data_IF_854879129777
#
_entry.id   IF_854879129777
#
_cell.length_a   1.000
_cell.length_b   1.000
_cell.length_c   1.000
_cell.angle_alpha   90.00
_cell.angle_beta   90.00
_cell.angle_gamma   90.00
#
_symmetry.space_group_name_H-M   'P 1'
#
loop_
_entity.id
_entity.type
_entity.pdbx_description
1 polymer ?
#
# COMPACT_ATOMS: atom_id res chain seq x y z
N UNK A 1 -16.89 -5.14 11.01
CA UNK A 1 -15.85 -5.89 9.79
C UNK A 1 -14.66 -6.44 10.65
N UNK A 2 -14.40 -7.70 10.59
CA UNK A 2 -12.99 -8.36 11.13
C UNK A 2 -12.31 -8.65 9.54
N UNK A 3 -10.93 -8.67 10.16
CA UNK A 3 -9.95 -9.09 8.74
C UNK A 3 -9.54 -10.48 9.40
N UNK A 4 -9.57 -11.61 8.85
CA UNK A 4 -8.81 -12.78 8.68
C UNK A 4 -7.46 -12.80 9.03
N UNK A 5 -6.65 -12.02 7.73
CA UNK A 5 -4.78 -11.64 7.81
C UNK A 5 -5.04 -10.24 7.33
N UNK A 6 -3.86 -9.76 8.46
CA UNK A 6 -3.40 -8.46 7.65
C UNK A 6 -1.48 -8.11 7.95
N UNK A 7 -1.35 -8.19 6.78
CA UNK A 7 0.30 -8.18 6.62
C UNK A 7 0.86 -6.76 6.40
N UNK A 8 1.74 -5.71 6.99
CA UNK A 8 2.35 -4.94 7.43
C UNK A 8 3.70 -4.79 7.08
N UNK A 9 4.17 -4.16 6.46
CA UNK A 9 5.84 -3.75 5.84
C UNK A 9 6.14 -2.45 7.00
N UNK A 10 7.17 -2.67 7.74
CA UNK A 10 8.17 -1.47 8.25
C UNK A 10 9.07 -1.63 7.78
N UNK A 11 10.05 -0.61 7.60
CA UNK A 11 11.40 -0.75 7.23
C UNK A 11 12.02 0.00 8.78
N UNK A 12 11.93 0.64 9.74
CA UNK A 12 12.22 1.48 10.77
C UNK A 12 12.37 -0.10 11.81
N UNK A 13 13.21 -0.85 12.38
CA UNK A 13 13.35 -1.69 13.12
C UNK A 13 12.65 -1.51 14.45
N UNK A 14 11.90 -2.17 14.78
CA UNK A 14 11.09 -2.31 16.08
C UNK A 14 11.10 -3.02 16.90
N UNK A 15 11.90 -2.91 17.91
CA UNK A 15 11.93 -3.92 19.37
C UNK A 15 10.53 -4.79 19.03
N UNK A 16 10.31 -5.90 19.44
CA UNK A 16 9.51 -6.67 19.32
C UNK A 16 8.12 -6.43 20.13
N UNK A 17 8.54 -6.07 21.48
CA UNK A 17 7.52 -5.75 22.73
C UNK A 17 6.99 -4.25 21.83
N UNK A 18 7.62 -3.50 21.09
CA UNK A 18 6.63 -2.28 20.77
C UNK A 18 5.67 -2.42 19.75
N UNK A 19 6.42 -3.37 18.58
CA UNK A 19 5.87 -3.70 17.39
C UNK A 19 4.39 -4.48 18.03
N UNK A 20 4.31 -5.00 18.83
CA UNK A 20 3.36 -6.02 18.99
C UNK A 20 1.72 -5.88 20.04
N UNK A 21 2.57 -4.66 21.22
CA UNK A 21 1.42 -3.94 22.17
C UNK A 21 0.29 -3.17 21.74
N UNK A 22 0.49 -2.66 20.59
CA UNK A 22 -0.64 -1.86 19.84
C UNK A 22 -1.69 -2.77 19.21
N UNK A 23 -1.15 -4.26 18.70
CA UNK A 23 -2.23 -5.00 18.22
C UNK A 23 -2.96 -5.87 19.17
N UNK A 24 -4.09 -5.32 18.53
CA UNK A 24 -5.57 -5.75 19.77
C UNK A 24 -5.62 -7.07 19.55
N UNK A 25 -6.00 -7.99 20.68
CA UNK A 25 -6.03 -8.97 21.08
C UNK A 25 -6.77 -10.48 19.86
N UNK A 26 -7.46 -9.70 19.68
CA UNK A 26 -8.53 -10.57 18.33
C UNK A 26 -8.07 -10.38 17.13
N UNK A 27 -6.32 -9.46 16.79
CA UNK A 27 -5.86 -9.47 15.24
C UNK A 27 -4.67 -9.86 16.00
N UNK A 28 -4.03 -10.81 17.10
CA UNK A 28 -2.98 -11.24 17.11
C UNK A 28 -2.63 -12.18 16.40
N UNK A 29 -3.38 -13.66 15.86
CA UNK A 29 -3.03 -14.36 15.41
C UNK A 29 -3.11 -14.01 13.86
N UNK A 30 -4.02 -13.47 12.99
CA UNK A 30 -4.30 -12.64 11.91
C UNK A 30 -3.29 -11.44 11.47
N UNK A 31 -2.02 -10.89 12.55
CA UNK A 31 -1.25 -10.30 12.00
C UNK A 31 -0.06 -10.65 11.73
N UNK A 32 0.69 -9.98 10.83
CA UNK A 32 1.88 -10.21 10.40
C UNK A 32 2.62 -9.01 10.21
N UNK A 33 3.39 -8.68 10.76
CA UNK A 33 4.55 -7.58 10.24
C UNK A 33 6.46 -8.32 9.78
N UNK A 34 6.05 -7.71 8.47
CA UNK A 34 7.24 -7.88 8.15
C UNK A 34 8.08 -6.49 7.98
N UNK A 35 9.40 -7.00 9.36
CA UNK A 35 10.20 -5.32 10.09
C UNK A 35 11.53 -5.40 8.92
N UNK A 36 11.20 -5.29 7.74
CA UNK A 36 12.43 -5.08 6.49
C UNK A 36 11.46 -4.40 5.34
N UNK A 37 11.84 -3.46 5.18
CA UNK A 37 11.29 -2.62 3.82
C UNK A 37 10.56 -2.90 2.99
N UNK A 38 9.95 -2.88 2.01
CA UNK A 38 9.40 -2.89 0.73
C UNK A 38 10.18 -2.63 -0.55
N UNK A 39 10.68 -3.70 -1.49
CA UNK A 39 11.26 -3.34 -2.88
C UNK A 39 10.31 -2.82 -4.07
N UNK A 40 10.17 -2.45 -4.66
CA UNK A 40 9.70 -1.88 -5.99
C UNK A 40 9.76 -2.85 -7.04
N UNK A 41 11.52 -3.66 -6.99
CA UNK A 41 12.08 -4.29 -8.25
C UNK A 41 10.81 -5.57 -8.30
N UNK A 42 10.04 -5.68 -9.36
CA UNK A 42 9.24 -7.09 -9.86
C UNK A 42 10.08 -8.51 -9.10
N UNK A 43 11.71 -8.61 -8.96
CA UNK A 43 12.54 -9.91 -9.01
C UNK A 43 12.37 -9.79 -7.27
N UNK A 44 12.43 -8.93 -6.62
CA UNK A 44 12.42 -8.77 -5.26
C UNK A 44 11.58 -9.68 -4.49
N UNK A 45 12.13 -10.60 -3.40
CA UNK A 45 11.05 -11.00 -2.74
C UNK A 45 10.51 -10.15 -1.78
N UNK A 46 10.99 -9.02 -1.05
CA UNK A 46 10.59 -8.07 -0.19
C UNK A 46 9.70 -6.98 -1.54
N UNK A 47 9.22 -7.71 -2.57
CA UNK A 47 7.89 -6.81 -3.51
C UNK A 47 7.19 -7.23 -2.69
N UNK A 48 5.65 -6.38 -2.31
CA UNK A 48 4.70 -6.58 -1.56
C UNK A 48 3.58 -7.04 -2.58
N UNK A 49 3.23 -7.12 -4.07
CA UNK A 49 2.64 -8.01 -4.49
C UNK A 49 3.08 -9.46 -4.92
N UNK A 50 3.91 -9.90 -4.77
CA UNK A 50 4.34 -11.18 -4.53
C UNK A 50 3.46 -12.14 -3.56
N UNK A 51 3.70 -10.97 -2.06
CA UNK A 51 3.18 -11.21 -1.40
C UNK A 51 1.60 -11.79 -1.44
N UNK A 52 0.90 -10.76 -1.77
CA UNK A 52 -0.56 -10.43 -2.68
C UNK A 52 -0.95 -11.56 -3.63
N UNK A 53 -0.20 -11.75 -4.50
CA UNK A 53 0.01 -13.23 -5.26
C UNK A 53 -0.36 -14.56 -4.65
N UNK A 54 0.33 -14.42 -3.14
CA UNK A 54 0.70 -15.59 -2.25
C UNK A 54 -0.59 -15.79 -1.67
N UNK A 55 -0.69 -14.70 -0.85
CA UNK A 55 -1.52 -14.65 -0.08
C UNK A 55 -3.37 -14.77 -0.42
N UNK A 56 -3.63 -14.08 -1.63
CA UNK A 56 -5.09 -13.76 -1.87
C UNK A 56 -5.67 -14.68 -3.04
N UNK A 57 -6.97 -14.87 -2.88
CA UNK A 57 -7.63 -15.38 -4.04
C UNK A 57 -7.95 -14.50 -4.85
N UNK A 58 -9.15 -14.59 -6.07
CA UNK A 58 -10.53 -13.79 -6.80
C UNK A 58 -11.33 -13.82 -5.42
N UNK A 59 -12.32 -14.72 -4.88
CA UNK A 59 -12.71 -14.50 -3.61
C UNK A 59 -12.44 -14.00 -2.73
N UNK A 60 -11.43 -13.17 -2.33
CA UNK A 60 -10.42 -13.01 -0.99
C UNK A 60 -11.39 -11.21 -1.42
N UNK A 61 -11.95 -10.54 -0.12
CA UNK A 61 -11.90 -9.42 -0.22
C UNK A 61 -10.62 -8.67 0.27
N UNK A 62 -9.94 -7.83 -0.52
CA UNK A 62 -8.70 -7.74 0.29
C UNK A 62 -8.16 -5.66 -0.56
N UNK A 63 -7.87 -5.31 0.56
CA UNK A 63 -7.67 -3.75 0.80
C UNK A 63 -6.01 -3.70 0.60
N UNK A 64 -5.87 -2.33 0.32
CA UNK A 64 -4.44 -2.15 0.08
C UNK A 64 -4.10 -0.80 0.30
N UNK A 65 -3.67 -0.44 1.54
CA UNK A 65 -3.15 0.89 1.78
C UNK A 65 -1.59 0.80 1.26
N UNK A 66 -0.92 2.17 0.53
CA UNK A 66 0.32 2.46 0.16
C UNK A 66 0.45 3.71 0.48
N UNK A 67 1.54 3.56 1.42
CA UNK A 67 1.70 4.78 2.14
C UNK A 67 3.35 4.51 2.87
N UNK A 68 4.46 4.93 2.45
CA UNK A 68 6.26 4.62 2.48
C UNK A 68 6.64 5.93 2.36
N UNK A 69 6.57 6.98 2.30
CA UNK A 69 7.15 8.35 2.32
C UNK A 69 8.10 8.25 1.03
N UNK A 70 8.01 7.76 0.38
CA UNK A 70 9.13 7.41 -1.32
C UNK A 70 8.55 7.15 -2.04
N UNK A 71 8.66 8.28 -2.91
CA UNK A 71 8.29 7.93 -4.50
C UNK A 71 8.45 7.05 -5.51
N UNK A 72 9.93 7.07 -5.42
CA UNK A 72 10.52 6.08 -6.33
C UNK A 72 10.52 4.78 -5.66
N UNK A 73 9.46 4.32 -4.72
CA UNK A 73 9.22 2.82 -4.53
C UNK A 73 7.80 3.03 -4.76
N UNK A 74 6.81 3.85 -4.28
CA UNK A 74 5.22 3.88 -4.49
C UNK A 74 4.91 3.49 -6.06
N UNK A 75 5.27 4.71 -6.62
CA UNK A 75 4.98 5.18 -8.05
C UNK A 75 5.63 3.57 -9.01
N UNK A 76 6.75 3.06 -8.96
CA UNK A 76 6.52 1.83 -9.48
C UNK A 76 6.01 0.90 -9.21
N UNK A 77 5.67 0.77 -7.63
CA UNK A 77 4.28 -0.27 -6.90
C UNK A 77 3.07 -0.23 -7.60
N UNK A 78 2.31 1.51 -7.94
CA UNK A 78 1.30 1.74 -8.77
C UNK A 78 1.03 0.97 -10.12
N UNK A 79 2.29 1.59 -10.49
CA UNK A 79 2.51 1.32 -11.76
C UNK A 79 2.26 -0.11 -12.16
N UNK A 80 2.82 -1.61 -11.55
CA UNK A 80 2.76 -2.37 -11.66
C UNK A 80 1.55 -2.70 -11.31
N UNK A 81 0.44 -2.37 -10.63
CA UNK A 81 -0.52 -2.91 -10.85
C UNK A 81 -1.79 -2.62 -12.25
N UNK A 82 -1.31 -1.43 -12.67
CA UNK A 82 -1.56 -0.52 -13.97
C UNK A 82 -1.25 -1.69 -15.31
N UNK A 83 -0.16 -2.33 -15.00
CA UNK A 83 0.33 -2.81 -16.33
C UNK A 83 -0.16 -4.36 -16.22
N UNK A 84 -0.54 -5.11 -14.54
CA UNK A 84 -0.92 -6.45 -14.49
C UNK A 84 -1.95 -6.90 -13.65
N UNK A 85 -2.99 -7.21 -15.00
CA UNK A 85 -4.46 -7.83 -14.50
C UNK A 85 -4.16 -8.55 -13.19
N UNK A 86 -3.82 -9.67 -13.14
CA UNK A 86 -3.68 -10.61 -12.26
C UNK A 86 -3.08 -9.64 -11.05
N UNK A 87 -2.53 -8.91 -10.60
CA UNK A 87 -2.12 -7.99 -9.13
C UNK A 87 -3.85 -7.01 -9.30
N UNK A 88 -4.22 -6.02 -10.27
CA UNK A 88 -4.92 -5.84 -10.10
C UNK A 88 -6.81 -6.28 -10.05
N UNK A 89 -7.27 -7.28 -10.17
CA UNK A 89 -8.32 -8.10 -10.01
C UNK A 89 -7.68 -8.76 -8.96
N UNK A 90 -7.25 -9.06 -7.74
CA UNK A 90 -7.16 -9.28 -6.53
C UNK A 90 -6.90 -8.03 -5.61
N UNK A 91 -7.54 -6.98 -5.95
CA UNK A 91 -7.12 -5.84 -4.95
C UNK A 91 -8.69 -4.75 -5.61
N UNK A 92 -9.31 -5.38 -4.33
CA UNK A 92 -10.79 -4.61 -3.64
C UNK A 92 -11.21 -3.13 -3.48
N UNK A 93 -10.03 -2.61 -2.43
CA UNK A 93 -9.92 -1.48 -2.37
C UNK A 93 -8.59 -1.33 -1.96
N UNK A 94 -8.58 0.18 -1.98
CA UNK A 94 -7.10 0.73 -2.02
C UNK A 94 -7.25 2.44 -1.52
N UNK A 95 -5.93 2.61 -0.86
CA UNK A 95 -5.66 3.44 0.07
C UNK A 95 -4.29 4.08 -0.65
N UNK A 96 -3.93 5.31 -0.72
CA UNK A 96 -3.13 5.44 -1.62
C UNK A 96 -2.85 7.42 -1.10
N UNK A 97 -1.58 7.41 -0.13
CA UNK A 97 -1.20 8.55 0.00
C UNK A 97 0.02 9.44 -1.12
N UNK A 98 -0.25 9.62 -2.01
CA UNK A 98 0.32 10.32 -3.15
C UNK A 98 0.83 11.59 -2.82
N UNK A 99 2.04 11.55 -2.53
CA UNK A 99 3.17 12.72 -1.99
C UNK A 99 2.99 13.63 -3.73
N UNK A 100 2.40 14.97 -3.18
CA UNK A 100 2.65 15.95 -4.30
C UNK A 100 2.20 17.26 -3.73
N UNK A 101 2.86 18.51 -4.62
CA UNK A 101 2.86 19.51 -4.37
C UNK A 101 1.21 20.10 -3.98
N UNK A 102 0.82 20.17 -2.46
CA UNK A 102 -0.22 21.12 -2.28
C UNK A 102 -0.17 21.87 -0.93
N UNK A 103 -0.94 23.25 -1.34
CA UNK A 103 -0.35 24.27 -0.52
C UNK A 103 -0.68 23.83 1.42
N UNK A 104 -1.65 23.12 1.09
CA UNK A 104 -2.34 22.99 2.28
C UNK A 104 -1.12 22.02 2.92
N UNK A 105 -0.91 20.81 2.26
CA UNK A 105 -0.11 19.82 3.05
C UNK A 105 1.60 20.32 2.96
N UNK A 106 2.31 21.13 2.62
CA UNK A 106 3.46 21.94 2.24
C UNK A 106 4.23 21.54 4.02
N UNK A 107 3.13 22.15 5.03
CA UNK A 107 3.96 21.75 6.32
C UNK A 107 4.32 20.80 6.80
N UNK A 108 3.99 19.34 6.23
CA UNK A 108 4.00 18.13 6.45
C UNK A 108 4.80 17.08 5.53
N UNK A 109 4.59 17.34 4.17
CA UNK A 109 5.32 16.89 3.55
C UNK A 109 6.34 17.54 2.67
N UNK A 110 6.15 18.88 2.48
CA UNK A 110 7.38 19.65 2.33
C UNK A 110 7.11 20.04 0.93
N UNK A 111 7.79 20.04 -0.25
CA UNK A 111 7.62 20.19 -1.73
C UNK A 111 7.76 18.90 -2.57
N UNK A 112 6.85 17.83 -1.92
CA UNK A 112 6.89 17.08 -3.25
C UNK A 112 7.04 17.13 -4.96
N UNK A 113 7.39 16.16 -5.78
CA UNK A 113 7.68 16.72 -6.51
C UNK A 113 5.93 16.21 -7.22
N UNK A 114 5.62 17.11 -8.65
CA UNK A 114 4.26 16.36 -9.27
C UNK A 114 3.07 17.29 -8.54
N UNK A 115 1.78 17.35 -8.74
CA UNK A 115 0.82 18.28 -8.85
C UNK A 115 -0.62 17.68 -8.36
N UNK A 116 -1.51 17.76 -7.97
CA UNK A 116 -2.75 16.89 -7.80
C UNK A 116 -4.25 16.42 -8.60
N UNK A 117 -3.51 17.18 -10.02
CA UNK A 117 -3.84 16.30 -11.19
C UNK A 117 -3.20 15.15 -11.54
N UNK A 118 -2.16 14.80 -10.84
CA UNK A 118 -0.98 13.54 -11.15
C UNK A 118 -1.86 12.78 -10.60
N UNK A 119 -1.92 12.98 -8.87
CA UNK A 119 -3.25 11.81 -8.15
C UNK A 119 -4.19 11.57 -8.99
N UNK A 120 -4.91 12.43 -9.36
CA UNK A 120 -5.91 12.27 -9.95
C UNK A 120 -5.85 11.05 -11.30
N UNK A 121 -4.92 11.20 -12.00
CA UNK A 121 -4.68 10.53 -13.25
C UNK A 121 -4.22 9.11 -13.09
N UNK A 122 -3.79 8.89 -11.74
CA UNK A 122 -3.32 7.27 -10.66
C UNK A 122 -4.51 7.04 -10.74
N UNK A 123 -5.57 7.77 -9.81
CA UNK A 123 -7.01 7.19 -9.13
C UNK A 123 -7.92 6.83 -10.55
N UNK A 124 -8.01 7.46 -11.22
CA UNK A 124 -8.76 7.62 -12.29
C UNK A 124 -8.65 6.18 -12.76
N UNK A 125 -6.92 6.21 -13.21
CA UNK A 125 -6.74 4.38 -13.96
C UNK A 125 -6.31 3.18 -13.37
N UNK A 126 -7.08 3.51 -12.04
CA UNK A 126 -6.61 2.37 -10.87
C UNK A 126 -8.22 2.18 -10.59
N UNK A 127 -9.56 2.99 -10.75
CA UNK A 127 -10.38 3.10 -10.65
C UNK A 127 -11.36 2.19 -11.92
N UNK A 128 -10.78 2.74 -13.21
CA UNK A 128 -11.30 1.63 -14.33
C UNK A 128 -10.68 0.22 -14.36
N UNK A 129 -9.85 0.13 -13.49
CA UNK A 129 -9.06 -0.98 -13.33
C UNK A 129 -10.34 -2.18 -12.56
N UNK A 130 -11.35 -1.78 -11.94
CA UNK A 130 -12.31 -2.22 -11.21
C UNK A 130 -11.93 -1.91 -9.65
N UNK A 131 -10.62 -1.09 -9.13
CA UNK A 131 -10.01 -0.89 -7.74
C UNK A 131 -11.48 0.40 -6.94
N UNK A 132 -11.25 -0.02 -5.88
CA UNK A 132 -12.50 1.14 -5.07
C UNK A 132 -11.33 2.10 -4.47
N UNK A 133 -10.54 3.21 -5.30
CA UNK A 133 -9.82 4.03 -5.23
C UNK A 133 -9.65 5.17 -3.89
N UNK A 134 -9.26 5.24 -2.73
CA UNK A 134 -9.31 6.18 -1.88
C UNK A 134 -8.10 7.39 -1.89
N UNK A 135 -8.19 8.22 -1.69
CA UNK A 135 -7.33 9.38 -1.72
C UNK A 135 -6.64 9.30 -0.03
N UNK A 136 -5.23 8.97 0.50
CA UNK A 136 -5.46 9.00 2.02
C UNK A 136 -4.51 10.48 2.19
N UNK A 137 -4.70 11.04 2.93
CA UNK A 137 -3.60 11.86 4.11
C UNK A 137 -3.26 10.79 5.26
#
# INVERSE_FOLDING_TARGET
MSFNRIIAYEISQLAPATAWEQVPDELMSGYTLINVGCSADKASKDNPWRILLAAAKPEDYVIVKLDIDTSSIELPLIQQILENSTISQLIDEMFFEHHVTVKEMIRYWGHPPGSLNDSYQYFIKLRQLGIRMHAWP
#
